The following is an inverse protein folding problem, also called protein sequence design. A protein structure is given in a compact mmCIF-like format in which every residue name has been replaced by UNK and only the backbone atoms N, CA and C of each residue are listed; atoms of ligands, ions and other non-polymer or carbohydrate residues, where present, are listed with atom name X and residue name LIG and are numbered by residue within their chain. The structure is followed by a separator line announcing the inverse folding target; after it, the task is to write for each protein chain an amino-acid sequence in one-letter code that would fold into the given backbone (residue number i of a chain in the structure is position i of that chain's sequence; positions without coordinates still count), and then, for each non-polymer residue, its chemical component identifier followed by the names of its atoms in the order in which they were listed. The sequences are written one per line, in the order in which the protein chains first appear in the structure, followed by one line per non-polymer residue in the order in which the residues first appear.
data_IF_497363418603
#
_entry.id   IF_497363418603
#
_cell.length_a   1.000
_cell.length_b   1.000
_cell.length_c   1.000
_cell.angle_alpha   90.00
_cell.angle_beta   90.00
_cell.angle_gamma   90.00
#
_symmetry.space_group_name_H-M   'P 1'
#
loop_
_entity.id
_entity.type
_entity.pdbx_description
1 polymer ?
#
# COMPACT_ATOMS: atom_id res chain seq x y z
N UNK A 1 8.01 21.46 35.01
CA UNK A 1 7.83 20.65 34.53
C UNK A 1 7.41 19.10 35.30
N UNK A 2 6.61 18.74 35.90
CA UNK A 2 7.06 17.22 36.18
C UNK A 2 6.94 16.36 35.31
N UNK A 3 8.34 15.80 35.40
CA UNK A 3 8.95 15.02 34.78
C UNK A 3 7.82 13.23 34.67
N UNK A 4 6.57 13.05 33.94
CA UNK A 4 5.51 12.01 34.04
C UNK A 4 6.72 10.93 33.85
N UNK A 5 6.28 10.10 35.10
CA UNK A 5 6.98 8.72 35.28
C UNK A 5 6.62 7.87 34.61
N UNK A 6 7.01 7.54 33.38
CA UNK A 6 7.63 6.81 32.00
C UNK A 6 7.46 5.41 32.80
N UNK A 7 6.48 4.64 32.65
CA UNK A 7 6.18 3.05 33.33
C UNK A 7 6.88 2.30 32.31
N UNK A 8 7.89 1.43 32.37
CA UNK A 8 8.66 0.72 31.64
C UNK A 8 7.50 0.04 30.72
N UNK A 9 7.93 -0.13 29.31
CA UNK A 9 6.97 -0.78 28.47
C UNK A 9 7.85 -2.45 28.21
N UNK A 10 7.68 -3.61 28.98
CA UNK A 10 8.30 -5.03 28.62
C UNK A 10 8.32 -5.12 27.24
N UNK A 11 7.45 -5.12 26.49
CA UNK A 11 7.51 -5.26 25.16
C UNK A 11 8.22 -4.63 24.35
N UNK A 12 8.40 -3.01 24.30
CA UNK A 12 8.95 -2.53 23.49
C UNK A 12 10.72 -2.66 24.27
N UNK A 13 10.90 -2.84 25.59
CA UNK A 13 12.60 -3.31 26.27
C UNK A 13 12.63 -4.67 25.45
N UNK A 14 12.18 -5.59 25.09
CA UNK A 14 12.23 -6.91 24.60
C UNK A 14 12.79 -6.73 22.83
N UNK A 15 11.97 -5.89 22.60
CA UNK A 15 12.03 -6.09 20.54
C UNK A 15 13.46 -4.97 20.87
N UNK A 16 13.87 -3.51 21.49
CA UNK A 16 14.93 -3.23 21.90
C UNK A 16 16.31 -3.91 21.78
N UNK A 17 15.91 -4.83 22.38
CA UNK A 17 17.24 -5.66 22.99
C UNK A 17 17.45 -6.62 21.85
N UNK A 18 16.14 -6.98 21.50
CA UNK A 18 16.68 -8.13 20.03
C UNK A 18 17.62 -6.99 18.82
N UNK A 19 16.72 -6.13 18.38
CA UNK A 19 17.45 -5.26 17.82
C UNK A 19 18.49 -4.55 17.62
N UNK A 20 18.97 -3.90 19.13
CA UNK A 20 20.19 -3.84 19.12
C UNK A 20 21.09 -4.50 18.95
N UNK A 21 20.67 -5.60 19.69
CA UNK A 21 21.98 -7.08 19.58
C UNK A 21 22.37 -7.17 17.58
N UNK A 22 21.10 -7.00 17.00
CA UNK A 22 21.43 -7.26 15.48
C UNK A 22 22.41 -6.18 14.44
N UNK A 23 21.92 -5.48 15.18
CA UNK A 23 22.40 -4.19 14.50
C UNK A 23 23.92 -3.90 15.26
N UNK A 24 24.27 -4.27 16.23
CA UNK A 24 25.69 -4.49 16.41
C UNK A 24 26.59 -5.44 16.02
N UNK A 25 25.67 -6.50 15.74
CA UNK A 25 26.43 -8.02 15.09
C UNK A 25 26.82 -7.31 13.98
N UNK A 26 25.89 -6.63 13.30
CA UNK A 26 26.03 -6.16 11.62
C UNK A 26 27.07 -5.19 11.27
N UNK A 27 27.32 -4.62 12.29
CA UNK A 27 28.49 -3.65 12.17
C UNK A 27 29.36 -3.56 12.47
N UNK A 28 30.10 -4.75 13.06
CA UNK A 28 30.67 -5.37 13.51
C UNK A 28 31.62 -6.14 12.16
N UNK A 29 30.43 -7.09 11.43
CA UNK A 29 30.43 -7.68 10.16
C UNK A 29 30.88 -6.93 8.89
N UNK A 30 30.09 -5.44 8.59
CA UNK A 30 30.52 -4.53 7.62
C UNK A 30 31.48 -3.99 7.84
N UNK A 31 32.16 -3.92 9.35
CA UNK A 31 33.75 -3.62 9.25
C UNK A 31 33.54 -1.80 9.19
N UNK A 32 32.41 -1.12 9.47
CA UNK A 32 32.60 0.05 8.83
C UNK A 32 33.59 1.08 9.18
N UNK A 33 34.21 1.77 8.80
CA UNK A 33 35.25 2.76 9.49
C UNK A 33 34.28 4.48 9.77
N UNK A 34 35.13 5.06 10.46
CA UNK A 34 34.25 6.06 10.93
C UNK A 34 33.70 6.71 9.77
N UNK A 35 34.29 7.27 8.82
CA UNK A 35 34.02 8.22 7.64
C UNK A 35 32.34 7.18 7.26
N UNK A 36 32.35 6.34 6.91
CA UNK A 36 30.91 5.54 6.64
C UNK A 36 30.15 5.87 7.77
N UNK A 37 30.35 5.80 9.26
CA UNK A 37 29.47 5.91 9.96
C UNK A 37 28.80 7.08 10.04
N UNK A 38 29.48 8.14 9.58
CA UNK A 38 29.58 9.83 9.68
C UNK A 38 28.45 9.58 8.28
N UNK A 39 28.96 9.41 7.24
CA UNK A 39 27.94 9.42 6.08
C UNK A 39 26.54 8.56 6.45
N UNK A 40 26.62 7.81 7.03
CA UNK A 40 25.22 6.94 7.32
C UNK A 40 24.19 7.85 8.14
N UNK A 41 25.12 8.25 9.46
CA UNK A 41 24.80 8.91 10.24
C UNK A 41 23.87 10.35 9.54
N UNK A 42 24.47 11.04 8.81
CA UNK A 42 24.30 12.60 7.99
C UNK A 42 23.22 12.18 6.73
N UNK A 43 23.20 11.30 6.20
CA UNK A 43 21.99 10.84 5.04
C UNK A 43 20.73 10.13 6.06
N UNK A 44 20.76 9.81 7.28
CA UNK A 44 19.80 9.22 8.06
C UNK A 44 19.12 10.43 8.48
N UNK A 45 19.95 11.94 8.85
CA UNK A 45 19.19 12.70 9.02
C UNK A 45 18.54 13.58 7.98
N UNK A 46 19.53 13.71 6.56
CA UNK A 46 18.46 13.75 5.94
C UNK A 46 17.15 13.35 5.46
N UNK A 47 17.08 12.28 5.48
CA UNK A 47 15.96 11.19 5.27
C UNK A 47 14.98 11.62 5.72
N UNK A 48 15.04 12.00 7.19
CA UNK A 48 14.13 12.65 8.47
C UNK A 48 13.73 13.73 8.02
N UNK A 49 14.36 14.72 8.00
CA UNK A 49 14.36 16.54 7.58
C UNK A 49 12.90 16.60 6.14
N UNK A 50 13.87 15.20 4.95
CA UNK A 50 12.76 15.25 3.65
C UNK A 50 11.73 14.88 4.27
N UNK A 51 11.55 14.34 5.61
CA UNK A 51 9.94 13.67 5.76
C UNK A 51 9.91 12.44 4.50
N UNK A 52 10.96 11.50 3.91
CA UNK A 52 10.98 10.58 3.63
C UNK A 52 11.29 9.27 4.61
N UNK A 53 11.06 8.99 5.43
CA UNK A 53 11.29 8.20 7.01
C UNK A 53 10.25 6.89 6.28
N UNK A 54 9.03 7.46 5.91
CA UNK A 54 7.86 6.79 5.75
C UNK A 54 8.03 5.94 3.90
N UNK A 55 8.41 6.75 3.29
CA UNK A 55 9.13 6.58 2.26
C UNK A 55 10.12 5.50 1.88
N UNK A 56 11.03 5.56 2.95
CA UNK A 56 11.62 4.49 2.87
C UNK A 56 11.71 3.17 3.37
N UNK A 57 10.78 3.93 4.68
CA UNK A 57 10.44 2.13 5.62
C UNK A 57 9.49 1.28 4.59
N UNK A 58 8.49 2.15 4.11
CA UNK A 58 7.61 1.34 3.07
C UNK A 58 8.02 0.65 1.72
N UNK A 59 9.58 0.94 1.49
CA UNK A 59 9.94 0.64 0.40
C UNK A 59 11.21 -0.70 0.61
N UNK A 60 11.82 -0.28 1.50
CA UNK A 60 12.65 -1.32 2.28
C UNK A 60 12.32 -2.10 3.37
N UNK A 61 11.67 -1.98 4.07
CA UNK A 61 11.31 -2.72 5.33
C UNK A 61 9.96 -3.38 5.35
N UNK A 62 8.42 -2.83 5.15
CA UNK A 62 7.36 -2.78 5.43
C UNK A 62 7.06 -4.26 4.66
N UNK A 63 7.82 -4.52 3.55
CA UNK A 63 7.27 -5.84 2.96
C UNK A 63 8.04 -6.76 3.79
N UNK A 64 8.93 -6.83 4.77
CA UNK A 64 9.22 -8.17 5.63
C UNK A 64 8.93 -8.08 6.89
N UNK A 65 8.32 -6.47 7.58
CA UNK A 65 7.38 -7.16 8.59
C UNK A 65 5.67 -7.59 8.21
N UNK A 66 5.57 -7.39 7.47
CA UNK A 66 4.31 -8.14 6.58
C UNK A 66 4.85 -9.83 6.75
N UNK A 67 5.60 -10.26 5.44
CA UNK A 67 6.24 -11.52 5.64
C UNK A 67 6.16 -12.77 6.62
N UNK A 68 7.11 -11.77 7.74
CA UNK A 68 7.42 -12.10 9.02
C UNK A 68 5.66 -12.61 9.75
N UNK A 69 5.12 -11.62 9.61
CA UNK A 69 3.76 -11.48 10.59
C UNK A 69 2.67 -12.48 9.72
N UNK A 70 2.31 -12.48 8.13
CA UNK A 70 1.21 -12.92 7.53
C UNK A 70 1.66 -13.71 6.54
N UNK A 71 2.66 -14.43 6.42
CA UNK A 71 3.23 -15.28 5.52
C UNK A 71 2.48 -17.14 5.23
N UNK A 72 2.31 -17.51 6.74
CA UNK A 72 1.49 -18.53 7.30
C UNK A 72 0.56 -18.24 7.76
N UNK A 73 -0.35 -17.40 7.64
CA UNK A 73 -1.47 -17.15 8.22
C UNK A 73 -2.84 -17.14 7.48
N UNK A 74 -4.01 -17.75 7.33
CA UNK A 74 -4.78 -17.78 6.63
C UNK A 74 -5.42 -16.59 6.07
N UNK A 75 -6.12 -16.64 4.58
CA UNK A 75 -7.01 -15.08 3.97
C UNK A 75 -5.63 -14.45 3.35
N UNK A 76 -6.19 -13.51 2.67
CA UNK A 76 -5.71 -12.90 1.62
C UNK A 76 -4.37 -11.73 2.17
N UNK A 77 -3.21 -12.18 1.40
CA UNK A 77 -1.74 -11.54 2.03
C UNK A 77 -2.10 -9.98 2.08
N UNK A 78 -1.54 -9.04 3.23
CA UNK A 78 -1.42 -7.78 3.39
C UNK A 78 -0.59 -7.28 2.32
N UNK A 79 -0.50 -5.89 1.84
CA UNK A 79 0.58 -5.63 1.29
C UNK A 79 0.83 -3.88 1.68
N UNK A 80 1.54 -3.07 1.11
CA UNK A 80 1.71 -1.52 1.69
C UNK A 80 0.54 -0.81 1.49
N UNK A 81 0.42 -0.07 2.72
CA UNK A 81 -0.33 1.14 2.84
C UNK A 81 0.38 2.08 1.96
N UNK A 82 1.61 2.00 1.79
CA UNK A 82 1.91 3.34 0.84
C UNK A 82 2.30 4.94 1.68
N UNK A 83 2.97 5.74 0.93
CA UNK A 83 3.05 6.83 1.17
C UNK A 83 1.45 7.53 0.59
N UNK A 84 0.93 7.36 -0.27
CA UNK A 84 -0.42 7.87 -0.74
C UNK A 84 -1.29 7.78 0.11
N UNK A 85 -1.71 7.62 1.03
CA UNK A 85 -3.01 6.95 1.88
C UNK A 85 -3.32 8.57 2.31
N UNK A 86 -4.94 8.84 2.24
CA UNK A 86 -5.58 10.31 3.25
C UNK A 86 -6.53 9.77 3.88
N UNK A 87 -6.87 10.31 5.48
CA UNK A 87 -7.92 9.78 5.60
C UNK A 87 -8.86 11.12 5.48
N UNK A 88 -10.40 10.58 5.64
CA UNK A 88 -11.13 11.84 5.59
C UNK A 88 -12.22 11.67 3.70
N UNK A 89 -11.99 10.24 3.27
CA UNK A 89 -12.15 10.21 2.10
C UNK A 89 -13.42 10.06 1.85
N UNK A 90 -14.33 10.71 0.59
CA UNK A 90 -15.82 10.88 0.38
C UNK A 90 -16.56 9.21 0.54
N UNK A 91 -17.73 9.42 1.15
CA UNK A 91 -18.55 8.18 0.60
C UNK A 91 -18.62 7.84 -0.28
N UNK A 92 -18.95 6.90 -1.40
CA UNK A 92 -19.24 6.14 -2.44
C UNK A 92 -20.63 6.00 -2.25
N UNK A 93 -21.47 6.69 -2.49
CA UNK A 93 -23.12 5.91 -2.30
C UNK A 93 -23.60 5.26 -3.42
N UNK A 94 -23.93 3.81 -3.27
CA UNK A 94 -24.44 2.89 -4.35
C UNK A 94 -25.81 3.35 -4.64
N UNK A 95 -26.07 3.24 -5.90
CA UNK A 95 -26.81 3.25 -6.67
C UNK A 95 -27.81 2.16 -6.86
N UNK A 96 -29.49 1.67 -7.09
CA UNK A 96 -29.52 0.27 -7.55
C UNK A 96 -29.48 0.23 -9.15
N UNK A 97 -29.05 -0.70 -9.50
CA UNK A 97 -27.96 -1.61 -10.26
C UNK A 97 -27.34 -0.64 -11.57
N UNK A 98 -26.90 0.33 -10.53
CA UNK A 98 -25.23 1.03 -11.33
C UNK A 98 -23.70 0.04 -10.18
N UNK A 99 -22.83 0.47 -10.73
CA UNK A 99 -21.41 0.11 -10.30
C UNK A 99 -21.52 1.56 -9.44
N UNK A 100 -20.59 1.50 -8.59
CA UNK A 100 -19.99 2.31 -7.87
C UNK A 100 -18.91 3.02 -8.78
N UNK A 101 -19.26 4.71 -8.45
CA UNK A 101 -18.08 4.97 -9.29
C UNK A 101 -16.68 6.17 -8.36
N UNK A 102 -15.81 5.72 -8.55
CA UNK A 102 -14.82 5.82 -7.66
C UNK A 102 -14.50 7.70 -7.98
N UNK A 103 -14.48 8.38 -6.91
CA UNK A 103 -14.64 10.02 -7.21
C UNK A 103 -13.56 10.66 -8.29
N UNK A 104 -13.79 11.31 -9.53
CA UNK A 104 -12.45 11.36 -10.01
C UNK A 104 -13.19 12.84 -10.53
N UNK A 105 -12.48 13.71 -11.68
CA UNK A 105 -12.81 14.95 -12.27
C UNK A 105 -13.46 14.57 -13.71
N UNK A 106 -14.19 15.89 -14.05
CA UNK A 106 -14.60 15.69 -15.63
C UNK A 106 -13.84 15.45 -16.27
N UNK A 107 -14.32 14.38 -17.66
CA UNK A 107 -13.36 13.92 -18.62
C UNK A 107 -12.08 13.82 -17.82
N UNK A 108 -12.20 12.69 -17.12
CA UNK A 108 -10.94 11.99 -16.93
C UNK A 108 -9.93 10.97 -18.13
N UNK A 109 -9.05 10.98 -17.85
CA UNK A 109 -8.12 10.49 -18.88
C UNK A 109 -8.22 9.08 -18.59
N UNK A 110 -7.87 7.86 -19.42
CA UNK A 110 -7.74 6.43 -19.12
C UNK A 110 -8.61 5.51 -19.54
N UNK A 111 -7.86 4.39 -19.43
CA UNK A 111 -8.91 3.31 -20.14
C UNK A 111 -9.62 2.91 -18.55
N UNK A 112 -10.57 2.94 -19.24
CA UNK A 112 -12.25 2.85 -18.23
C UNK A 112 -12.05 1.18 -17.73
N UNK A 113 -12.00 0.98 -16.45
CA UNK A 113 -11.84 0.17 -15.63
C UNK A 113 -13.47 -0.58 -15.00
N UNK A 114 -13.51 -1.65 -15.00
CA UNK A 114 -14.89 -2.35 -13.82
C UNK A 114 -13.99 -3.16 -13.12
N UNK A 115 -13.72 -2.95 -11.65
CA UNK A 115 -13.04 -3.93 -10.74
C UNK A 115 -14.19 -4.27 -10.11
N UNK A 116 -14.11 -5.64 -9.82
CA UNK A 116 -15.11 -6.30 -8.87
C UNK A 116 -14.74 -6.97 -7.92
N UNK A 117 -14.89 -7.68 -6.43
CA UNK A 117 -14.43 -8.03 -6.06
C UNK A 117 -15.36 -8.69 -4.89
N UNK A 118 -15.49 -9.91 -3.90
CA UNK A 118 -16.15 -10.54 -3.05
C UNK A 118 -15.04 -10.22 -1.78
N UNK A 119 -15.81 -9.82 -0.09
CA UNK A 119 -14.93 -9.98 1.08
C UNK A 119 -15.70 -11.20 1.97
N UNK A 120 -15.19 -11.97 2.10
CA UNK A 120 -15.36 -12.66 3.14
C UNK A 120 -14.45 -13.00 4.41
N UNK A 121 -14.85 -13.62 5.15
CA UNK A 121 -14.02 -13.91 6.46
C UNK A 121 -13.40 -15.27 6.39
N UNK A 122 -12.39 -16.05 7.11
CA UNK A 122 -11.80 -16.89 6.79
C UNK A 122 -12.31 -18.18 7.18
N UNK A 123 -13.51 -17.77 7.84
CA UNK A 123 -14.82 -19.08 7.50
C UNK A 123 -15.58 -19.29 6.59
N UNK A 124 -15.39 -18.63 5.30
CA UNK A 124 -15.90 -19.02 4.24
C UNK A 124 -16.99 -17.73 4.63
N UNK A 125 -17.99 -17.03 5.37
CA UNK A 125 -18.97 -16.14 5.85
C UNK A 125 -18.84 -15.00 4.70
N UNK A 126 -19.45 -14.85 3.76
CA UNK A 126 -19.37 -13.23 3.39
C UNK A 126 -19.10 -11.75 4.24
N UNK A 127 -18.74 -11.09 3.87
CA UNK A 127 -19.09 -9.96 4.54
C UNK A 127 -19.97 -8.64 4.46
N UNK A 128 -20.73 -8.58 4.78
CA UNK A 128 -21.33 -7.66 4.54
C UNK A 128 -21.21 -6.47 5.04
N UNK A 129 -21.48 -5.21 4.57
CA UNK A 129 -21.23 -4.04 5.33
C UNK A 129 -19.73 -3.42 5.60
N UNK A 130 -18.77 -4.78 5.10
CA UNK A 130 -17.77 -4.20 5.03
C UNK A 130 -16.99 -2.71 4.68
N UNK A 131 -16.38 -1.90 5.21
CA UNK A 131 -16.01 -0.53 4.69
C UNK A 131 -14.82 -1.41 3.63
N UNK A 132 -14.85 -0.68 2.64
CA UNK A 132 -13.76 -0.34 1.78
C UNK A 132 -13.32 1.11 1.25
N UNK A 133 -11.90 1.28 1.70
CA UNK A 133 -11.28 2.18 1.31
C UNK A 133 -10.14 1.86 -0.05
N UNK A 134 -11.05 3.19 -1.20
CA UNK A 134 -10.22 2.38 -2.25
C UNK A 134 -9.47 3.68 -2.96
N UNK A 135 -8.19 3.38 -3.12
CA UNK A 135 -6.95 4.96 -3.57
C UNK A 135 -7.09 4.04 -4.69
N UNK A 136 -6.24 5.44 -5.83
CA UNK A 136 -5.08 4.56 -6.88
C UNK A 136 -4.34 5.93 -7.47
N UNK A 137 -3.77 6.30 -8.49
CA UNK A 137 -2.96 7.51 -9.13
C UNK A 137 -4.12 7.53 -10.33
N UNK A 138 -4.25 8.45 -11.33
CA UNK A 138 -4.76 8.61 -12.56
C UNK A 138 -3.82 8.33 -13.67
N UNK A 139 -4.70 8.69 -14.75
CA UNK A 139 -4.02 8.48 -15.87
C UNK A 139 -2.19 9.01 -16.45
N UNK A 140 -1.57 9.69 -15.39
CA UNK A 140 -0.95 10.44 -15.08
C UNK A 140 0.48 9.82 -14.62
N UNK A 141 0.17 8.56 -13.85
CA UNK A 141 0.71 7.83 -12.70
C UNK A 141 0.98 8.88 -11.50
N UNK A 142 0.17 9.69 -11.39
CA UNK A 142 0.39 10.99 -10.41
C UNK A 142 -1.11 10.77 -9.13
N UNK A 143 -0.92 10.68 -8.14
CA UNK A 143 -2.34 10.42 -6.69
C UNK A 143 -2.25 12.38 -6.66
N UNK A 144 -3.35 12.06 -6.23
CA UNK A 144 -4.06 13.33 -5.78
C UNK A 144 -4.15 13.36 -4.10
N UNK A 145 -3.70 15.17 -4.26
CA UNK A 145 -3.08 15.53 -2.60
C UNK A 145 -1.72 15.62 -2.41
N UNK A 146 -0.93 14.58 -3.32
CA UNK A 146 0.73 14.88 -3.73
C UNK A 146 1.22 15.39 -4.70
N UNK A 147 1.54 14.53 -6.01
CA UNK A 147 1.96 15.29 -6.93
C UNK A 147 0.81 15.40 -8.48
N UNK A 148 -0.36 15.01 -8.42
CA UNK A 148 -1.20 15.35 -9.00
C UNK A 148 -1.86 16.77 -9.03
N UNK A 149 -2.22 17.36 -9.92
CA UNK A 149 -3.26 19.00 -9.60
C UNK A 149 -4.59 18.52 -9.72
N UNK A 150 -4.53 16.81 -9.87
CA UNK A 150 -6.31 16.79 -9.67
C UNK A 150 -6.79 17.23 -7.89
N UNK A 151 -7.84 17.22 -8.34
CA UNK A 151 -8.71 17.55 -6.94
C UNK A 151 -8.29 16.53 -5.83
N UNK A 152 -8.54 17.51 -4.27
CA UNK A 152 -7.63 16.38 -3.54
C UNK A 152 -8.16 14.73 -3.31
N UNK A 153 -9.60 14.71 -3.73
CA UNK A 153 -10.01 12.57 -3.65
C UNK A 153 -10.03 12.49 -4.66
N UNK A 154 -9.33 12.73 -6.59
CA UNK A 154 -9.13 12.11 -7.48
C UNK A 154 -9.12 11.02 -7.15
N UNK A 155 -9.62 9.87 -7.43
CA UNK A 155 -9.02 8.66 -7.30
C UNK A 155 -9.50 8.43 -6.30
N UNK A 156 -10.16 8.45 -5.56
CA UNK A 156 -10.12 7.84 -3.72
C UNK A 156 -10.98 8.01 -3.24
N UNK A 157 -11.79 7.57 -2.32
CA UNK A 157 -12.94 6.90 -1.69
C UNK A 157 -13.20 5.83 -1.26
N UNK A 158 -14.58 6.03 -0.04
CA UNK A 158 -15.27 4.81 0.62
C UNK A 158 -16.32 4.71 0.21
N UNK A 159 -16.34 2.83 0.48
CA UNK A 159 -18.01 2.75 0.53
C UNK A 159 -17.85 1.27 1.05
N UNK A 160 -19.46 0.71 0.81
CA UNK A 160 -19.35 -0.56 1.85
C UNK A 160 -20.12 -1.85 0.72
N UNK A 161 -19.43 -3.29 1.27
CA UNK A 161 -20.16 -4.65 0.51
C UNK A 161 -21.84 -4.28 0.68
N UNK A 162 -22.30 -5.54 -0.41
CA UNK A 162 -23.57 -5.42 -0.44
C UNK A 162 -23.64 -6.94 0.33
N UNK A 163 -24.92 -7.05 1.04
CA UNK A 163 -25.24 -8.16 1.66
C UNK A 163 -24.47 -9.37 1.63
N UNK A 164 -23.92 -9.78 0.38
CA UNK A 164 -23.27 -10.88 0.02
C UNK A 164 -21.67 -10.46 0.46
N UNK A 165 -21.58 -9.67 0.49
CA UNK A 165 -19.98 -9.52 0.67
C UNK A 165 -19.06 -8.52 -0.82
N UNK A 166 -20.44 -8.60 -1.83
CA UNK A 166 -19.65 -7.87 -3.10
C UNK A 166 -19.69 -6.55 -3.33
N UNK A 167 -18.84 -5.81 -3.83
CA UNK A 167 -18.74 -4.89 -4.94
C UNK A 167 -18.34 -4.77 -6.16
N UNK A 168 -18.87 -3.75 -6.89
CA UNK A 168 -18.32 -3.26 -7.93
C UNK A 168 -17.73 -2.11 -8.05
N UNK A 169 -16.85 -1.31 -7.92
CA UNK A 169 -16.32 -0.19 -8.53
C UNK A 169 -15.94 0.04 -10.08
N UNK A 170 -16.31 1.44 -10.41
CA UNK A 170 -15.89 1.78 -11.88
C UNK A 170 -14.83 3.02 -11.80
N UNK A 171 -13.64 2.77 -12.57
CA UNK A 171 -12.74 3.74 -12.50
C UNK A 171 -11.84 3.67 -13.70
N UNK A 172 -10.32 3.83 -13.47
CA UNK A 172 -9.22 3.65 -14.93
C UNK A 172 -8.74 2.84 -14.49
N UNK A 173 -7.79 2.19 -15.29
CA UNK A 173 -6.85 1.23 -15.20
C UNK A 173 -5.37 2.14 -14.46
N UNK A 174 -4.87 1.58 -13.28
CA UNK A 174 -4.18 2.89 -12.99
C UNK A 174 -2.72 2.38 -13.79
N UNK A 175 -1.59 3.80 -13.51
CA UNK A 175 -0.35 3.36 -13.91
C UNK A 175 1.05 2.89 -13.67
N UNK A 176 1.71 2.36 -13.69
CA UNK A 176 2.89 2.36 -12.95
C UNK A 176 3.46 3.69 -12.79
N UNK A 177 4.35 3.83 -11.58
CA UNK A 177 5.26 4.89 -11.25
C UNK A 177 5.93 4.66 -10.90
N UNK A 178 6.89 6.08 -10.92
CA UNK A 178 8.29 5.96 -10.07
C UNK A 178 8.03 6.67 -8.60
N UNK A 179 8.86 5.89 -7.28
CA UNK A 179 8.61 6.94 -6.03
C UNK A 179 9.61 8.06 -6.31
N UNK A 180 9.24 8.84 -5.35
CA UNK A 180 10.20 10.17 -5.18
C UNK A 180 11.64 9.75 -5.53
N UNK A 181 12.73 10.60 -6.15
CA UNK A 181 14.32 10.35 -6.44
C UNK A 181 14.89 11.37 -6.48
N UNK A 182 14.19 12.41 -5.64
CA UNK A 182 15.03 13.63 -5.50
C UNK A 182 15.79 13.95 -3.96
N UNK A 183 15.16 12.67 -3.38
CA UNK A 183 15.49 13.04 -1.99
C UNK A 183 17.06 11.60 -1.25
N UNK A 184 16.48 11.48 -0.27
CA UNK A 184 17.62 10.49 -0.04
C UNK A 184 17.56 8.84 -0.15
N UNK A 185 16.25 9.28 -0.34
CA UNK A 185 15.93 7.45 -0.53
C UNK A 185 16.23 7.20 -2.43
N UNK A 186 16.22 8.17 -2.72
CA UNK A 186 16.20 8.10 -4.56
C UNK A 186 17.75 7.87 -4.60
N UNK A 187 18.69 8.69 -3.93
CA UNK A 187 20.30 8.71 -3.54
C UNK A 187 20.47 7.39 -3.16
N UNK A 188 19.46 6.95 -2.31
CA UNK A 188 19.55 5.19 -2.15
C UNK A 188 19.95 4.08 -2.82
N UNK A 189 18.68 4.51 -3.68
CA UNK A 189 18.40 3.79 -5.08
C UNK A 189 19.45 3.52 -6.08
N UNK A 190 20.63 4.67 -6.38
CA UNK A 190 21.35 5.18 -7.14
C UNK A 190 22.60 4.56 -6.86
N UNK A 191 22.86 4.52 -5.47
CA UNK A 191 23.89 3.57 -5.10
C UNK A 191 24.10 2.50 -4.74
N UNK A 192 22.96 2.25 -5.04
CA UNK A 192 22.47 0.38 -5.16
C UNK A 192 22.28 -0.16 -6.54
N UNK A 193 22.27 0.73 -7.82
CA UNK A 193 21.84 0.12 -9.15
C UNK A 193 20.56 -0.57 -9.22
N UNK A 194 19.71 0.52 -8.44
CA UNK A 194 17.73 0.03 -8.67
C UNK A 194 17.16 0.90 -9.44
N UNK A 195 16.06 0.33 -9.64
CA UNK A 195 14.77 1.81 -10.81
C UNK A 195 14.20 1.87 -9.45
N UNK A 196 13.17 3.12 -9.46
CA UNK A 196 12.57 3.75 -8.84
C UNK A 196 11.04 3.44 -9.02
N UNK A 197 10.91 2.27 -9.18
CA UNK A 197 9.57 1.88 -10.38
C UNK A 197 8.63 0.70 -9.68
N UNK A 198 7.33 1.16 -9.45
CA UNK A 198 6.44 0.26 -9.16
C UNK A 198 5.51 0.01 -10.29
N UNK A 199 4.80 -1.25 -10.39
CA UNK A 199 3.68 -1.84 -11.01
C UNK A 199 2.49 -1.04 -10.71
N UNK A 200 1.74 -1.04 -12.14
CA UNK A 200 0.43 -0.49 -12.26
C UNK A 200 -0.44 -1.68 -11.04
N UNK A 201 -1.28 -0.50 -9.82
CA UNK A 201 -1.89 -1.17 -9.03
C UNK A 201 -3.31 -0.17 -8.10
N UNK A 202 -4.44 -1.24 -7.64
CA UNK A 202 -5.25 -0.69 -7.16
C UNK A 202 -4.57 -0.73 -5.30
N UNK A 203 -5.02 0.31 -4.82
CA UNK A 203 -4.95 -0.05 -3.10
C UNK A 203 -6.31 -0.25 -2.42
N UNK A 204 -6.31 -0.86 -1.40
CA UNK A 204 -7.42 -1.03 -0.79
C UNK A 204 -7.31 -1.00 0.70
N UNK A 205 -8.34 -0.30 1.61
CA UNK A 205 -8.12 -1.10 3.12
C UNK A 205 -9.46 -1.14 3.60
N UNK A 206 -10.02 -2.53 3.91
CA UNK A 206 -10.94 -3.29 3.87
C UNK A 206 -10.89 -3.29 5.96
N UNK A 207 -12.32 -2.93 6.24
CA UNK A 207 -12.54 -2.74 8.15
C UNK A 207 -14.08 -3.08 8.27
N UNK A 208 -14.02 -4.39 9.13
CA UNK A 208 -15.04 -4.98 9.11
C UNK A 208 -15.40 -5.68 11.16
N UNK A 209 -16.62 -5.29 11.40
CA UNK A 209 -16.57 -5.97 12.83
C UNK A 209 -16.17 -6.91 13.22
N UNK A 210 -15.49 -7.63 14.24
CA UNK A 210 -14.71 -8.60 14.57
C UNK A 210 -13.84 -9.28 14.05
N UNK A 211 -12.96 -7.79 13.22
CA UNK A 211 -11.89 -8.53 11.50
C UNK A 211 -10.71 -7.99 11.56
N UNK A 212 -9.37 -8.66 11.24
CA UNK A 212 -8.46 -7.71 11.37
C UNK A 212 -8.08 -6.55 10.19
N UNK A 213 -8.05 -5.76 10.37
CA UNK A 213 -7.95 -4.44 9.42
C UNK A 213 -7.25 -4.76 8.58
N UNK A 214 -7.58 -4.86 6.69
CA UNK A 214 -6.82 -5.63 5.78
C UNK A 214 -6.43 -4.52 4.99
N UNK A 215 -4.85 -4.24 4.76
CA UNK A 215 -4.55 -3.59 3.87
C UNK A 215 -3.97 -3.98 2.87
N UNK A 216 -4.18 -3.89 1.71
CA UNK A 216 -3.61 -4.76 0.43
C UNK A 216 -3.57 -3.84 -0.57
N UNK A 217 -3.17 -4.38 -2.26
CA UNK A 217 -2.61 -3.61 -2.96
C UNK A 217 -3.40 -5.06 -4.33
N UNK A 218 -3.97 -4.49 -5.47
CA UNK A 218 -4.33 -5.52 -6.37
C UNK A 218 -3.27 -4.95 -7.76
N UNK A 219 -2.44 -6.25 -8.14
CA UNK A 219 -1.35 -6.02 -9.39
C UNK A 219 -2.12 -6.37 -10.84
N UNK A 220 -1.72 -5.94 -11.83
CA UNK A 220 -2.20 -6.76 -13.21
C UNK A 220 -0.93 -7.40 -14.09
N UNK A 221 -1.74 -8.52 -14.13
CA UNK A 221 -0.68 -9.46 -15.30
C UNK A 221 -0.42 -8.66 -16.58
N UNK A 222 0.54 -8.91 -16.96
CA UNK A 222 1.44 -8.40 -18.02
C UNK A 222 2.17 -6.89 -17.95
N UNK A 223 2.39 -6.83 -16.39
CA UNK A 223 3.19 -5.24 -15.83
C UNK A 223 4.40 -5.68 -16.49
N UNK A 224 5.30 -4.60 -16.96
CA UNK A 224 6.72 -4.97 -16.87
C UNK A 224 7.55 -5.03 -15.67
N UNK A 225 6.96 -4.15 -14.11
CA UNK A 225 7.75 -4.17 -13.11
C UNK A 225 6.78 -5.16 -11.83
N UNK A 226 6.57 -6.26 -12.71
CA UNK A 226 6.17 -6.84 -11.05
C UNK A 226 7.22 -7.75 -10.91
N UNK A 227 8.04 -8.29 -11.63
CA UNK A 227 9.15 -9.31 -11.04
C UNK A 227 10.32 -8.45 -10.58
N UNK A 228 10.25 -7.28 -10.58
CA UNK A 228 10.99 -6.09 -9.86
C UNK A 228 10.90 -4.79 -9.22
N UNK A 229 9.58 -4.95 -8.63
CA UNK A 229 8.81 -3.78 -7.82
C UNK A 229 9.90 -3.50 -6.96
N UNK A 230 10.08 -2.03 -6.82
CA UNK A 230 10.92 -1.49 -6.02
C UNK A 230 11.10 -1.40 -3.86
N UNK A 231 9.39 -1.22 -3.82
CA UNK A 231 9.07 -1.82 -2.94
C UNK A 231 8.90 -3.80 -2.24
N UNK A 232 9.45 -4.37 -3.57
CA UNK A 232 9.47 -5.63 -3.54
C UNK A 232 7.64 -6.48 -2.61
N UNK A 233 6.53 -5.59 -3.05
CA UNK A 233 5.34 -5.41 -2.75
C UNK A 233 4.17 -6.51 -3.34
N UNK A 234 4.68 -6.64 -4.61
CA UNK A 234 4.09 -7.93 -5.19
C UNK A 234 4.09 -9.27 -5.14
N UNK A 235 2.39 -10.35 -4.73
CA UNK A 235 2.75 -11.09 -3.98
C UNK A 235 1.38 -12.03 -5.46
N UNK A 236 1.77 -13.12 -5.81
CA UNK A 236 1.17 -13.78 -6.54
C UNK A 236 -0.34 -13.84 -6.58
N UNK A 237 -0.73 -13.95 -4.85
CA UNK A 237 -2.45 -14.15 -4.75
C UNK A 237 -3.19 -12.78 -4.92
N UNK A 238 -2.34 -11.86 -5.08
CA UNK A 238 -2.58 -10.45 -4.98
C UNK A 238 -2.42 -9.90 -7.23
N UNK A 239 -2.61 -10.94 -7.81
CA UNK A 239 -2.56 -10.57 -9.08
C UNK A 239 -3.55 -10.63 -9.63
N UNK A 240 -4.24 -10.10 -10.75
CA UNK A 240 -5.41 -10.38 -11.55
C UNK A 240 -5.13 -10.01 -12.84
N UNK A 241 -5.82 -10.20 -13.80
CA UNK A 241 -5.80 -9.94 -15.49
C UNK A 241 -6.92 -8.61 -15.68
N UNK A 242 -6.68 -8.20 -16.54
CA UNK A 242 -7.06 -6.93 -16.99
C UNK A 242 -8.37 -7.58 -18.61
N UNK A 243 -9.04 -7.86 -18.51
CA UNK A 243 -9.88 -8.57 -20.12
C UNK A 243 -10.83 -7.35 -20.48
N UNK A 244 -10.36 -7.19 -22.12
CA UNK A 244 -11.31 -6.27 -22.84
C UNK A 244 -12.73 -7.01 -22.83
N UNK A 245 -14.35 -5.77 -22.66
CA UNK A 245 -15.08 -6.14 -22.76
C UNK A 245 -16.36 -4.60 -22.83
N UNK A 246 -16.38 -5.13 -24.26
CA UNK A 246 -17.60 -4.04 -24.80
C UNK A 246 -16.65 -2.23 -24.78
N UNK A 247 -15.61 -2.32 -25.31
CA UNK A 247 -15.12 -1.42 -25.03
C UNK A 247 -14.20 -0.76 -23.75
N UNK A 248 -14.26 -1.48 -22.70
CA UNK A 248 -13.41 -1.11 -21.12
C UNK A 248 -12.67 -2.43 -20.53
N UNK A 249 -12.14 -2.04 -20.01
CA UNK A 249 -11.61 -3.07 -18.68
C UNK A 249 -12.85 -3.67 -17.88
N UNK A 250 -12.34 -5.01 -17.68
CA UNK A 250 -12.78 -5.75 -16.35
C UNK A 250 -11.62 -6.54 -15.46
N UNK A 251 -11.99 -6.68 -14.52
CA UNK A 251 -10.78 -7.16 -13.69
C UNK A 251 -11.57 -7.84 -12.48
N UNK A 252 -11.36 -8.85 -11.54
CA UNK A 252 -11.56 -8.96 -10.06
C UNK A 252 -10.78 -9.76 -9.68
N UNK A 253 -10.93 -9.56 -7.66
CA UNK A 253 -10.21 -10.44 -6.91
C UNK A 253 -10.54 -10.27 -6.05
N UNK A 254 -10.79 -11.61 -5.46
CA UNK A 254 -11.64 -11.91 -4.04
C UNK A 254 -10.91 -11.50 -2.65
N UNK A 255 -11.49 -11.19 -1.33
CA UNK A 255 -10.43 -10.69 -0.49
C UNK A 255 -11.26 -11.77 0.61
N UNK A 256 -10.29 -12.08 1.87
CA UNK A 256 -10.42 -12.76 2.79
C UNK A 256 -9.80 -12.01 3.85
N UNK A 257 -11.01 -11.67 4.96
CA UNK A 257 -10.24 -10.71 5.98
C UNK A 257 -10.22 -11.99 7.38
N UNK A 258 -9.24 -11.62 7.98
CA UNK A 258 -9.07 -12.31 9.05
C UNK A 258 -9.85 -11.75 10.46
N UNK A 259 -10.30 -13.40 11.23
CA UNK A 259 -11.03 -12.65 12.91
C UNK A 259 -9.82 -12.29 13.81
N UNK A 260 -10.37 -11.25 14.75
CA UNK A 260 -9.68 -11.02 15.42
C UNK A 260 -9.35 -12.10 16.79
#
# INVERSE_FOLDING_TARGET
MVKQLTKKNERVEEVFNLFISHVQNFLKEANLNHEEYTNFVNWADRLGRAGELPLYADVFLETHVLRAMYTEKPGTQPSLLGPYFIEGTPLIEAKPGQPLELTQRPDEAGDVLYFSGNVSSTNGKPLAKARVEMWQNDASGKYSAFDSDAPKYNFRGHFFTDENGNFEVKTIVPLPYSIPTDGPTGEFLEYTDQHPMRPAHLHFMFEAEGHETLITQVFFEGDKWLETDVADGVRLDLMTKLEEKDGHKVSSLDFVMRTV
#
